data_IF_150672089581
#
_entry.id   IF_150672089581
#
_cell.length_a   1.000
_cell.length_b   1.000
_cell.length_c   1.000
_cell.angle_alpha   90.00
_cell.angle_beta   90.00
_cell.angle_gamma   90.00
#
_symmetry.space_group_name_H-M   'P 1'
#
loop_
_entity.id
_entity.type
_entity.pdbx_description
1 polymer ?
#
# COMPACT_ATOMS: atom_id res chain seq x y z
N UNK A 1 -11.85 19.37 3.70
CA UNK A 1 -10.06 19.53 3.37
C UNK A 1 -9.38 19.46 2.17
N UNK A 2 -8.77 20.21 1.90
CA UNK A 2 -7.45 20.07 0.12
C UNK A 2 -7.13 19.30 0.93
N UNK A 3 -6.45 18.33 0.43
CA UNK A 3 -5.18 17.62 0.16
C UNK A 3 -3.68 17.84 -0.26
N UNK A 4 -3.75 18.94 -1.00
CA UNK A 4 -2.73 19.12 -1.60
C UNK A 4 -2.02 18.45 -2.68
N UNK A 5 -2.92 17.36 -3.11
CA UNK A 5 -2.34 16.10 -4.62
C UNK A 5 -2.25 16.49 -5.54
N UNK A 6 -3.28 17.36 -6.17
CA UNK A 6 -3.26 18.00 -7.68
C UNK A 6 -2.17 18.47 -8.22
N UNK A 7 -1.30 17.73 -9.29
CA UNK A 7 -0.06 17.46 -9.86
C UNK A 7 0.58 16.70 -9.47
N UNK A 8 0.54 16.19 -7.80
CA UNK A 8 1.37 15.18 -7.09
C UNK A 8 1.51 13.58 -8.36
N UNK A 9 2.75 13.52 -7.99
CA UNK A 9 3.04 11.83 -9.34
C UNK A 9 3.11 10.96 -8.26
N UNK A 10 2.53 9.98 -8.01
CA UNK A 10 2.34 9.08 -7.46
C UNK A 10 2.82 7.50 -7.82
N UNK A 11 2.92 6.31 -7.45
CA UNK A 11 3.19 5.00 -7.49
C UNK A 11 2.56 4.11 -6.61
N UNK A 12 2.20 3.10 -7.39
CA UNK A 12 0.95 2.38 -6.53
C UNK A 12 1.21 0.73 -6.92
N UNK A 13 1.97 0.29 -6.15
CA UNK A 13 2.38 -1.45 -6.79
C UNK A 13 0.81 -2.39 -6.32
N UNK A 14 0.75 -3.52 -6.99
CA UNK A 14 -0.67 -3.77 -6.61
C UNK A 14 -1.56 -2.73 -7.01
N UNK A 15 -1.49 -1.60 -7.87
CA UNK A 15 -2.87 -1.17 -8.03
C UNK A 15 -3.64 -1.57 -8.70
N UNK A 16 -3.72 -2.59 -9.54
CA UNK A 16 -5.23 -3.27 -10.67
C UNK A 16 -6.53 -3.55 -9.68
N UNK A 17 -6.43 -4.14 -8.51
CA UNK A 17 -7.41 -4.62 -7.82
C UNK A 17 -7.68 -4.38 -5.97
N UNK A 18 -8.84 -4.44 -5.39
CA UNK A 18 -8.75 -4.43 -4.03
C UNK A 18 -8.53 -3.05 -3.41
N UNK A 19 -7.58 -3.22 -2.22
CA UNK A 19 -6.97 -1.76 -1.63
C UNK A 19 -6.24 -0.90 -2.85
N UNK A 20 -5.23 -1.45 -3.64
CA UNK A 20 -4.40 -0.58 -4.16
C UNK A 20 -5.29 -0.27 -5.76
N UNK A 21 -6.02 -0.77 -5.50
CA UNK A 21 -7.30 -0.34 -6.65
C UNK A 21 -8.05 1.31 -6.30
N UNK A 22 -8.35 1.18 -5.21
CA UNK A 22 -8.73 2.01 -4.63
C UNK A 22 -8.09 3.47 -3.74
N UNK A 23 -7.04 2.76 -3.76
CA UNK A 23 -6.20 3.62 -3.43
C UNK A 23 -5.42 4.56 -4.75
N UNK A 24 -5.28 4.17 -5.91
CA UNK A 24 -4.83 4.71 -7.08
C UNK A 24 -6.19 5.22 -7.83
N UNK A 25 -7.62 4.78 -7.25
CA UNK A 25 -8.32 5.50 -8.11
C UNK A 25 -8.96 6.82 -7.03
N UNK A 26 -8.68 6.76 -5.92
CA UNK A 26 -8.42 7.90 -4.70
C UNK A 26 -7.67 8.87 -5.24
N UNK A 27 -6.16 8.91 -5.50
CA UNK A 27 -5.32 9.58 -5.81
C UNK A 27 -5.73 10.53 -7.67
N UNK A 28 -5.92 9.52 -8.39
CA UNK A 28 -6.43 10.45 -9.80
C UNK A 28 -7.78 10.89 -9.06
N UNK A 29 -9.12 10.73 -8.53
CA UNK A 29 -9.87 11.68 -8.17
C UNK A 29 -9.33 13.41 -7.17
N UNK A 30 -8.23 12.84 -6.51
CA UNK A 30 -7.93 13.83 -6.11
C UNK A 30 -6.61 14.91 -7.27
N UNK A 31 -6.68 14.80 -8.18
CA UNK A 31 -5.78 15.68 -9.34
C UNK A 31 -4.26 14.92 -9.66
N UNK A 32 -4.29 13.64 -8.91
CA UNK A 32 -2.45 13.39 -9.02
C UNK A 32 -2.19 12.43 -10.44
N UNK A 33 -0.89 12.53 -10.81
CA UNK A 33 -0.77 11.93 -12.18
C UNK A 33 -0.62 10.58 -11.04
N UNK A 34 -0.49 9.24 -11.76
CA UNK A 34 -0.73 7.75 -10.86
C UNK A 34 0.00 6.68 -12.00
N UNK A 35 1.12 6.20 -11.76
CA UNK A 35 1.31 5.03 -12.19
C UNK A 35 1.45 3.43 -10.95
N UNK A 36 0.61 2.58 -11.84
CA UNK A 36 0.54 1.36 -11.22
C UNK A 36 1.07 0.21 -11.89
N UNK A 37 1.44 -0.86 -10.85
CA UNK A 37 2.18 -2.17 -11.49
C UNK A 37 1.37 -3.19 -10.96
N UNK A 38 1.65 -4.35 -12.10
CA UNK A 38 1.01 -5.41 -11.48
C UNK A 38 1.52 -6.68 -12.24
N UNK A 39 1.40 -7.79 -12.22
CA UNK A 39 1.56 -9.38 -12.51
C UNK A 39 0.63 -9.79 -14.26
N UNK A 40 -0.52 -8.95 -14.21
CA UNK A 40 -1.29 -9.69 -15.07
C UNK A 40 -1.49 -8.56 -15.75
N UNK A 41 -1.46 -8.87 -17.41
CA UNK A 41 -1.77 -7.69 -18.39
C UNK A 41 -2.85 -7.04 -18.29
N UNK A 42 -3.48 -8.40 -18.60
CA UNK A 42 -5.10 -7.58 -18.99
C UNK A 42 -5.80 -6.78 -17.86
N UNK A 43 -5.32 -7.19 -16.25
CA UNK A 43 -5.98 -6.26 -15.41
C UNK A 43 -4.99 -5.05 -15.21
N UNK A 44 -4.25 -5.00 -15.60
CA UNK A 44 -3.09 -3.49 -15.63
C UNK A 44 -3.80 -2.83 -16.97
N UNK A 45 -4.20 -3.27 -18.12
CA UNK A 45 -4.29 -2.43 -19.39
C UNK A 45 -6.01 -2.03 -18.84
N UNK A 46 -6.88 -2.43 -18.50
CA UNK A 46 -8.25 -2.20 -17.73
C UNK A 46 -8.08 -1.32 -16.78
N UNK A 47 -6.97 -1.12 -15.66
CA UNK A 47 -7.01 -0.93 -14.50
C UNK A 47 -6.59 1.00 -15.16
N UNK A 48 -5.69 0.80 -15.95
CA UNK A 48 -4.89 1.93 -16.50
C UNK A 48 -6.07 2.75 -17.43
N UNK A 49 -7.11 1.99 -18.45
CA UNK A 49 -8.00 2.49 -19.00
C UNK A 49 -9.33 3.05 -18.21
N UNK A 50 -9.43 3.05 -16.82
CA UNK A 50 -10.41 3.58 -15.96
C UNK A 50 -9.99 4.24 -15.20
N UNK A 51 -8.86 4.21 -14.50
CA UNK A 51 -8.26 5.55 -14.45
C UNK A 51 -7.63 7.00 -15.09
N UNK A 52 -7.79 6.61 -16.70
CA UNK A 52 -7.75 7.74 -17.37
C UNK A 52 -8.72 8.52 -17.76
N UNK A 53 -9.77 8.06 -16.85
CA UNK A 53 -11.32 8.94 -17.28
C UNK A 53 -10.66 9.98 -16.24
N UNK A 54 -10.46 10.08 -15.20
CA UNK A 54 -10.20 11.19 -14.29
C UNK A 54 -9.43 12.50 -15.19
N UNK A 55 -8.73 12.13 -16.27
CA UNK A 55 -8.13 13.28 -17.14
C UNK A 55 -6.55 13.73 -16.52
N UNK A 56 -5.92 12.83 -15.54
CA UNK A 56 -4.71 12.79 -14.95
C UNK A 56 -3.83 12.03 -16.34
N UNK A 57 -2.36 11.84 -15.69
CA UNK A 57 -1.61 10.87 -16.42
C UNK A 57 -1.89 9.90 -15.90
N UNK A 58 -1.90 8.82 -16.70
CA UNK A 58 -1.57 7.63 -15.96
C UNK A 58 -0.51 6.24 -16.71
N UNK A 59 0.25 5.99 -15.45
CA UNK A 59 0.79 5.17 -16.38
C UNK A 59 1.13 3.53 -16.03
N UNK A 60 0.93 2.26 -16.67
CA UNK A 60 0.46 0.84 -16.40
C UNK A 60 1.78 0.58 -16.35
N UNK A 61 2.25 -1.12 -16.43
CA UNK A 61 3.30 -2.07 -16.28
C UNK A 61 3.26 -3.14 -16.29
N UNK A 62 3.08 -4.06 -16.38
CA UNK A 62 3.55 -5.59 -16.29
C UNK A 62 4.46 -5.97 -14.68
N UNK A 63 4.32 -5.70 -13.82
CA UNK A 63 6.20 -6.05 -13.05
C UNK A 63 5.71 -7.59 -12.08
N UNK A 64 6.86 -7.99 -11.96
CA UNK A 64 6.59 -8.84 -10.69
C UNK A 64 7.39 -8.10 -10.15
N UNK A 65 6.94 -8.17 -8.61
CA UNK A 65 7.67 -7.55 -7.23
C UNK A 65 8.80 -8.25 -6.79
N UNK A 66 8.78 -9.80 -7.38
CA UNK A 66 10.15 -10.18 -6.47
C UNK A 66 10.89 -10.48 -7.51
N UNK A 67 10.83 -9.97 -9.01
CA UNK A 67 11.63 -9.63 -9.58
C UNK A 67 12.63 -8.19 -9.39
N UNK A 68 13.54 -8.08 -8.69
CA UNK A 68 14.31 -6.76 -8.48
C UNK A 68 14.50 -5.64 -9.34
N UNK A 69 15.26 -6.14 -10.50
CA UNK A 69 15.56 -5.37 -11.47
C UNK A 69 14.63 -4.72 -12.55
N UNK A 70 13.34 -6.05 -12.59
CA UNK A 70 12.13 -5.15 -13.33
C UNK A 70 11.68 -4.20 -12.90
N UNK A 71 11.76 -4.33 -11.14
CA UNK A 71 10.96 -3.25 -10.29
C UNK A 71 11.71 -2.00 -10.17
N UNK A 72 12.51 -2.36 -10.60
CA UNK A 72 13.46 -0.52 -10.20
C UNK A 72 13.26 -0.26 -11.25
N UNK A 73 13.59 -1.03 -13.10
CA UNK A 73 13.26 -0.48 -14.20
C UNK A 73 12.07 0.56 -14.11
N UNK A 74 10.85 0.43 -13.58
CA UNK A 74 9.68 0.33 -13.63
C UNK A 74 9.35 1.72 -12.57
N UNK A 75 10.18 1.85 -11.34
CA UNK A 75 10.20 2.89 -11.24
C UNK A 75 10.70 4.01 -11.17
N UNK A 76 12.02 3.55 -12.41
CA UNK A 76 12.87 4.37 -12.70
C UNK A 76 12.06 5.48 -14.28
N UNK A 77 11.33 4.10 -15.14
CA UNK A 77 10.15 4.78 -16.45
C UNK A 77 8.71 5.34 -15.69
N UNK A 78 8.68 4.66 -14.83
CA UNK A 78 7.18 6.00 -14.18
C UNK A 78 7.61 7.36 -13.91
N UNK A 79 8.97 7.58 -12.94
CA UNK A 79 9.26 8.22 -12.60
C UNK A 79 9.62 9.49 -14.03
N UNK A 80 9.78 9.19 -14.45
CA UNK A 80 9.86 10.18 -16.37
C UNK A 80 8.96 9.47 -16.93
N UNK A 81 7.45 8.64 -17.01
CA UNK A 81 6.32 9.29 -17.36
C UNK A 81 5.73 10.43 -16.71
N UNK A 82 5.62 10.38 -15.22
CA UNK A 82 4.81 11.28 -14.41
C UNK A 82 6.10 12.84 -14.43
N UNK A 83 6.91 12.46 -14.82
CA UNK A 83 7.35 13.73 -14.88
C UNK A 83 8.82 14.29 -13.14
N UNK A 84 8.74 12.94 -12.62
CA UNK A 84 8.72 12.93 -11.04
C UNK A 84 8.39 12.03 -10.37
N UNK A 85 8.48 12.17 -9.07
CA UNK A 85 7.93 10.83 -8.10
C UNK A 85 8.11 11.79 -6.61
N UNK A 86 6.55 12.04 -6.03
CA UNK A 86 6.30 12.79 -4.85
C UNK A 86 5.53 11.94 -3.95
N UNK A 87 4.94 10.65 -4.57
CA UNK A 87 4.42 9.77 -3.16
C UNK A 87 4.88 8.57 -3.81
N UNK A 88 4.90 7.39 -3.21
CA UNK A 88 5.25 5.71 -3.53
C UNK A 88 3.93 4.97 -2.34
N UNK A 89 3.41 4.26 -2.65
CA UNK A 89 2.45 3.37 -1.86
C UNK A 89 2.55 1.83 -2.14
N UNK A 90 3.67 1.46 -1.18
CA UNK A 90 3.37 -0.12 -1.40
C UNK A 90 2.36 -0.85 -0.98
N UNK A 91 2.18 -0.93 -1.56
CA UNK A 91 0.91 -2.07 -1.27
C UNK A 91 0.88 -3.29 -1.64
N UNK A 92 1.75 -3.90 -3.19
CA UNK A 92 1.51 -5.57 -3.45
C UNK A 92 2.01 -6.35 -1.99
N UNK A 93 1.69 -7.25 -2.03
CA UNK A 93 1.67 -8.82 -0.93
C UNK A 93 1.51 -9.90 -1.32
N UNK A 94 2.22 -10.53 -1.60
CA UNK A 94 1.98 -11.84 -1.17
C UNK A 94 1.08 -12.85 -0.95
N UNK A 95 0.53 -12.29 0.20
CA UNK A 95 -0.57 -12.78 0.61
C UNK A 95 -0.66 -14.07 1.51
N UNK A 96 0.88 -15.11 1.61
CA UNK A 96 0.71 -15.93 1.61
C UNK A 96 0.58 -16.43 3.35
N UNK A 97 0.09 -17.97 3.82
CA UNK A 97 -0.67 -18.00 4.67
C UNK A 97 -0.08 -19.03 5.13
N UNK A 98 0.02 -19.47 6.28
CA UNK A 98 0.73 -20.63 7.26
C UNK A 98 1.98 -20.40 7.79
N UNK A 99 2.48 -21.63 8.15
CA UNK A 99 4.30 -21.81 9.33
C UNK A 99 4.62 -22.68 7.87
N UNK A 100 4.62 -22.48 6.78
CA UNK A 100 5.60 -23.49 5.60
C UNK A 100 6.95 -22.38 5.09
N UNK A 101 7.85 -23.13 5.02
CA UNK A 101 9.31 -22.51 4.39
C UNK A 101 8.77 -21.65 3.15
N UNK A 102 7.84 -22.39 2.11
CA UNK A 102 7.28 -21.86 1.19
C UNK A 102 6.20 -20.40 1.53
N UNK A 103 5.93 -20.27 2.45
CA UNK A 103 5.03 -19.06 2.67
C UNK A 103 5.96 -18.44 3.24
N UNK A 104 7.08 -18.76 3.92
CA UNK A 104 7.97 -17.37 4.42
C UNK A 104 8.62 -17.10 3.63
N UNK A 105 9.46 -17.80 2.60
CA UNK A 105 9.76 -16.99 1.32
C UNK A 105 8.85 -16.13 0.41
N UNK A 106 7.90 -16.45 0.68
CA UNK A 106 6.95 -15.97 -0.77
C UNK A 106 6.71 -14.33 0.05
N UNK A 107 6.24 -14.57 1.24
CA UNK A 107 6.25 -13.23 1.79
C UNK A 107 7.39 -12.34 2.58
N UNK A 108 8.56 -13.28 2.53
CA UNK A 108 9.60 -12.81 2.39
C UNK A 108 10.36 -11.79 1.39
N UNK A 109 10.21 -13.02 0.09
CA UNK A 109 10.61 -12.06 -1.41
C UNK A 109 9.74 -10.60 -1.71
N UNK A 110 8.82 -10.83 -1.11
CA UNK A 110 7.60 -9.64 -1.62
C UNK A 110 6.94 -8.76 -0.92
N UNK A 111 6.95 -9.32 0.46
CA UNK A 111 6.59 -7.86 1.81
C UNK A 111 7.70 -7.48 1.93
N UNK A 112 9.09 -8.26 2.51
CA UNK A 112 10.18 -7.59 3.05
C UNK A 112 11.09 -6.80 2.07
N UNK A 113 12.00 -7.67 0.90
CA UNK A 113 12.78 -7.65 0.08
C UNK A 113 12.03 -6.59 -0.91
N UNK A 114 10.52 -6.68 -1.52
CA UNK A 114 10.13 -6.10 -2.60
C UNK A 114 9.70 -4.56 -1.56
N UNK A 115 9.02 -4.28 -0.15
CA UNK A 115 8.89 -3.57 -0.13
C UNK A 115 10.44 -1.98 0.32
N UNK A 116 11.17 -2.84 0.60
CA UNK A 116 13.35 -2.02 0.62
C UNK A 116 13.22 -1.80 -0.61
N UNK A 117 13.24 -2.85 -1.90
CA UNK A 117 13.61 -2.39 -3.11
C UNK A 117 12.69 -1.30 -3.78
N UNK A 118 11.80 -1.33 -3.49
CA UNK A 118 10.53 0.30 -3.88
C UNK A 118 11.17 1.52 -3.22
N UNK A 119 11.31 1.47 -1.90
CA UNK A 119 12.27 2.15 -1.15
C UNK A 119 12.76 3.03 -1.75
N UNK A 120 14.72 2.22 -1.62
CA UNK A 120 15.79 2.29 -2.09
C UNK A 120 15.18 2.68 -3.52
N UNK A 121 14.77 2.53 -4.56
CA UNK A 121 14.85 2.81 -5.98
C UNK A 121 14.11 4.02 -6.27
N UNK A 122 12.87 4.23 -5.34
CA UNK A 122 12.17 5.38 -5.36
C UNK A 122 13.11 6.91 -4.99
N UNK A 123 13.55 6.28 -4.14
CA UNK A 123 14.23 7.65 -2.53
C UNK A 123 15.12 8.38 -3.51
N UNK A 124 16.03 8.55 -4.69
CA UNK A 124 16.33 9.52 -5.23
C UNK A 124 15.22 10.61 -5.94
N UNK A 125 14.38 9.89 -6.13
CA UNK A 125 13.31 11.06 -6.97
C UNK A 125 12.41 11.91 -6.00
N UNK A 126 12.44 10.96 -4.55
CA UNK A 126 11.62 11.55 -3.65
C UNK A 126 12.71 12.62 -3.10
N UNK A 127 13.63 12.61 -2.51
CA UNK A 127 14.42 13.50 -2.69
C UNK A 127 14.87 15.07 -3.20
N UNK A 128 14.62 14.25 -4.31
CA UNK A 128 14.34 15.35 -5.51
C UNK A 128 13.26 16.05 -5.35
N UNK A 129 11.95 15.48 -5.32
CA UNK A 129 10.78 16.31 -5.12
C UNK A 129 10.46 16.82 -3.38
N UNK A 130 11.10 16.35 -2.64
CA UNK A 130 10.84 16.99 -1.12
C UNK A 130 12.11 18.23 -1.50
N UNK A 131 12.97 18.38 -1.90
CA UNK A 131 13.65 19.28 -1.83
C UNK A 131 13.02 20.48 -2.76
N UNK A 132 12.37 19.91 -3.78
CA UNK A 132 11.98 21.56 -4.59
C UNK A 132 10.62 21.91 -3.98
N UNK A 133 9.81 20.58 -3.36
CA UNK A 133 8.31 21.12 -3.04
C UNK A 133 7.99 20.97 -1.54
N UNK A 134 9.20 20.63 -0.58
CA UNK A 134 8.98 20.43 0.84
C UNK A 134 8.77 19.69 1.50
N UNK A 135 7.91 18.29 0.71
CA UNK A 135 7.42 17.56 0.70
C UNK A 135 7.56 16.07 -0.04
N UNK A 136 7.90 14.99 0.47
CA UNK A 136 7.24 13.56 -0.22
C UNK A 136 6.97 12.44 0.57
N UNK A 137 6.65 11.30 0.39
CA UNK A 137 5.56 10.54 1.17
C UNK A 137 5.42 9.02 0.56
N UNK A 138 6.11 7.97 2.23
CA UNK A 138 6.20 6.89 0.94
C UNK A 138 5.09 5.89 2.67
N UNK A 139 3.70 5.34 1.96
CA UNK A 139 2.82 4.69 2.81
C UNK A 139 3.52 3.10 2.56
N UNK A 140 3.36 2.42 3.01
CA UNK A 140 3.47 0.54 3.24
C UNK A 140 1.90 0.17 4.00
N UNK A 141 1.12 -0.34 2.92
CA UNK A 141 0.46 -1.63 3.57
C UNK A 141 0.90 -2.42 4.05
N UNK A 142 0.68 -2.58 5.45
CA UNK A 142 0.83 -4.06 6.56
C UNK A 142 -0.62 -4.58 6.77
N UNK A 143 -0.82 -4.68 7.87
CA UNK A 143 -1.66 -5.66 8.23
C UNK A 143 -1.76 -5.29 9.87
N UNK A 144 -3.07 -5.61 10.68
CA UNK A 144 -3.55 -6.04 11.94
C UNK A 144 -2.84 -7.44 12.47
N UNK A 145 -2.90 -8.16 11.66
CA UNK A 145 -2.43 -9.51 11.67
C UNK A 145 -0.12 -9.27 12.09
N UNK A 146 0.17 -8.14 11.95
CA UNK A 146 1.71 -7.41 12.14
C UNK A 146 1.44 -7.52 13.71
N UNK A 147 0.33 -7.43 14.60
CA UNK A 147 0.23 -7.13 16.20
C UNK A 147 -0.86 -8.07 16.48
N UNK A 148 -1.07 -8.72 15.98
CA UNK A 148 -2.05 -9.74 16.39
C UNK A 148 -1.65 -11.22 15.99
N UNK A 149 -1.74 -12.19 16.34
CA UNK A 149 -1.91 -13.44 16.31
C UNK A 149 -2.80 -14.46 16.94
N UNK A 150 -3.39 -15.32 15.75
CA UNK A 150 -4.07 -16.26 16.45
C UNK A 150 -3.29 -17.79 16.24
N UNK A 151 -1.99 -17.72 15.31
CA UNK A 151 -1.62 -19.01 15.16
C UNK A 151 0.25 -18.35 14.52
N UNK A 152 1.30 -19.41 14.74
CA UNK A 152 2.16 -18.73 14.02
C UNK A 152 2.16 -19.15 12.63
N UNK A 153 2.42 -17.87 11.70
CA UNK A 153 2.86 -18.02 10.27
C UNK A 153 3.81 -16.76 10.04
N UNK A 154 4.48 -16.81 8.80
CA UNK A 154 5.26 -15.80 7.69
C UNK A 154 4.24 -14.24 7.39
N UNK A 155 2.88 -14.51 6.96
CA UNK A 155 2.75 -13.03 7.04
C UNK A 155 2.54 -12.17 7.98
N UNK A 156 1.93 -12.76 9.35
CA UNK A 156 1.80 -11.59 10.38
C UNK A 156 3.24 -10.95 10.70
N UNK A 157 4.38 -12.11 10.75
CA UNK A 157 5.84 -11.52 11.57
C UNK A 157 6.15 -10.71 10.35
N UNK A 158 6.16 -11.20 9.22
CA UNK A 158 6.84 -10.20 8.09
C UNK A 158 6.42 -9.02 7.43
N UNK A 159 4.84 -9.11 7.99
CA UNK A 159 4.10 -7.49 7.67
C UNK A 159 4.00 -6.53 9.45
N UNK A 160 4.95 -7.07 10.26
CA UNK A 160 5.33 -6.41 11.53
C UNK A 160 6.71 -5.92 10.96
N UNK A 161 7.62 -6.52 10.16
CA UNK A 161 9.18 -5.95 10.04
C UNK A 161 8.63 -4.92 8.75
N UNK A 162 7.67 -4.77 8.21
CA UNK A 162 7.42 -3.45 7.24
C UNK A 162 7.16 -2.08 8.04
N UNK A 163 6.30 -2.13 9.10
CA UNK A 163 6.05 -1.06 10.57
C UNK A 163 7.90 -1.02 10.94
N UNK A 164 8.50 -1.74 11.17
CA UNK A 164 9.86 -1.21 11.88
C UNK A 164 10.59 -0.24 10.58
N UNK A 165 10.75 -0.97 9.44
CA UNK A 165 11.10 -0.49 8.33
C UNK A 165 10.77 0.85 8.26
N UNK A 166 9.64 1.14 7.81
CA UNK A 166 9.26 2.76 7.82
C UNK A 166 9.45 3.57 9.23
N UNK A 167 9.37 3.15 9.98
CA UNK A 167 10.29 3.46 11.21
C UNK A 167 11.31 4.33 11.11
N UNK A 168 12.26 2.98 10.91
CA UNK A 168 13.43 3.48 10.70
C UNK A 168 13.92 4.56 9.16
N UNK A 169 13.47 4.25 8.16
CA UNK A 169 13.09 5.30 7.62
C UNK A 169 12.65 6.22 7.67
N UNK A 170 11.72 6.33 8.57
CA UNK A 170 11.43 7.87 8.74
C UNK A 170 12.37 8.92 9.71
N UNK A 171 12.93 8.08 10.40
CA UNK A 171 13.91 8.55 11.46
C UNK A 171 15.14 9.24 10.47
N UNK A 172 15.44 8.22 9.36
CA UNK A 172 16.74 8.51 8.72
C UNK A 172 16.75 9.88 7.35
N UNK A 173 15.10 9.72 7.02
CA UNK A 173 14.53 10.87 6.06
C UNK A 173 13.96 11.59 6.34
N UNK A 174 13.26 11.94 7.66
CA UNK A 174 12.67 13.27 8.11
C UNK A 174 13.42 14.47 8.13
N UNK A 175 14.60 14.70 8.52
CA UNK A 175 15.30 15.62 7.95
C UNK A 175 15.34 16.36 5.75
N UNK A 176 15.23 15.24 5.07
CA UNK A 176 15.05 15.66 3.97
C UNK A 176 13.59 15.84 3.56
N UNK A 177 12.51 16.03 4.91
CA UNK A 177 11.44 15.74 4.52
C UNK A 177 10.66 14.71 3.28
N UNK A 178 10.54 13.54 3.91
CA UNK A 178 10.52 12.86 3.24
C UNK A 178 9.78 12.14 4.08
N UNK A 179 8.35 12.00 4.68
CA UNK A 179 7.88 10.71 4.82
C UNK A 179 7.51 9.37 5.06
N UNK A 180 7.33 8.28 5.99
CA UNK A 180 7.53 7.31 5.81
C UNK A 180 6.18 6.49 6.45
N UNK A 181 5.07 6.24 6.19
CA UNK A 181 4.55 5.64 7.41
C UNK A 181 3.69 4.46 7.05
N UNK A 182 3.03 3.26 7.85
CA UNK A 182 2.42 2.59 7.14
C UNK A 182 0.82 2.58 8.18
N UNK A 183 -0.02 1.84 6.85
CA UNK A 183 -0.97 1.64 7.53
C UNK A 183 -1.49 0.24 7.21
N UNK A 184 -2.46 -0.12 8.40
CA UNK A 184 -2.30 -1.82 9.03
C UNK A 184 -3.88 -1.92 8.80
N UNK A 185 -4.50 -2.30 7.16
CA UNK A 185 -5.99 -2.50 7.73
C UNK A 185 -6.29 -4.23 8.77
N UNK A 186 -7.80 -4.02 9.13
CA UNK A 186 -8.31 -4.99 9.40
C UNK A 186 -8.75 -5.78 8.50
N UNK A 187 -10.37 -6.48 8.46
CA UNK A 187 -10.70 -7.49 7.47
C UNK A 187 -11.35 -6.42 6.14
N UNK A 188 -10.74 -6.60 5.17
CA UNK A 188 -11.11 -5.81 4.10
C UNK A 188 -11.78 -7.06 2.88
N UNK A 189 -12.84 -6.43 3.05
CA UNK A 189 -14.19 -7.31 2.13
C UNK A 189 -14.24 -6.75 0.85
N UNK A 190 -14.10 -7.49 -0.37
CA UNK A 190 -14.44 -6.86 -1.87
C UNK A 190 -14.25 -8.05 -2.77
N UNK A 191 -15.16 -7.94 -3.58
CA UNK A 191 -15.01 -9.25 -5.08
C UNK A 191 -13.91 -9.49 -5.44
N UNK A 192 -13.87 -11.33 -5.25
CA UNK A 192 -12.64 -11.21 -5.82
C UNK A 192 -11.34 -11.46 -4.50
N UNK A 193 -11.65 -10.50 -3.59
CA UNK A 193 -10.64 -10.74 -2.59
C UNK A 193 -10.39 -11.93 -1.63
N UNK A 194 -9.68 -11.76 -0.47
CA UNK A 194 -9.87 -13.32 0.63
C UNK A 194 -11.13 -13.49 1.34
N UNK A 195 -11.73 -12.20 1.62
CA UNK A 195 -12.84 -12.43 2.67
C UNK A 195 -14.02 -12.80 1.63
N UNK A 196 -14.15 -12.61 0.51
CA UNK A 196 -15.02 -12.97 -0.67
C UNK A 196 -14.68 -14.88 -0.89
N UNK A 197 -13.33 -14.77 -0.99
CA UNK A 197 -13.56 -16.76 -1.00
C UNK A 197 -13.40 -16.91 -0.06
N UNK A 198 -13.44 -16.36 1.36
CA UNK A 198 -13.50 -17.26 2.96
C UNK A 198 -15.04 -17.35 2.71
N UNK A 199 -16.04 -16.30 2.56
CA UNK A 199 -17.65 -16.06 2.17
C UNK A 199 -18.12 -17.36 1.81
N UNK A 200 -17.45 -17.82 0.32
CA UNK A 200 -17.98 -18.46 -0.62
C UNK A 200 -17.45 -19.78 -0.16
N UNK A 201 -16.25 -20.11 0.78
CA UNK A 201 -16.12 -21.72 1.01
C UNK A 201 -15.58 -21.83 2.44
N UNK A 202 -15.68 -20.75 3.07
CA UNK A 202 -15.88 -21.11 4.43
C UNK A 202 -16.93 -20.47 5.19
N UNK A 203 -18.12 -20.04 4.90
CA UNK A 203 -18.84 -19.25 5.31
C UNK A 203 -19.55 -19.73 7.03
N UNK A 204 -18.83 -20.44 7.80
CA UNK A 204 -19.22 -19.79 9.54
C UNK A 204 -17.79 -19.57 9.63
N UNK A 205 -16.38 -19.35 9.26
CA UNK A 205 -15.60 -18.64 9.72
C UNK A 205 -15.89 -16.94 9.22
N UNK A 206 -16.37 -16.59 8.07
CA UNK A 206 -16.78 -15.77 7.46
C UNK A 206 -17.99 -15.04 8.73
N UNK A 207 -19.15 -15.68 8.94
CA UNK A 207 -20.05 -15.18 10.00
C UNK A 207 -19.00 -15.05 11.67
N UNK A 208 -18.50 -15.78 11.60
CA UNK A 208 -17.84 -15.66 13.16
C UNK A 208 -16.52 -14.99 12.80
N UNK A 209 -16.19 -13.99 11.68
CA UNK A 209 -15.24 -13.09 11.35
C UNK A 209 -15.95 -11.56 11.78
N UNK A 210 -17.07 -11.82 10.86
CA UNK A 210 -18.11 -10.63 10.81
C UNK A 210 -18.48 -10.67 12.50
N UNK A 211 -19.39 -11.14 13.14
CA UNK A 211 -19.27 -11.02 14.67
C UNK A 211 -18.52 -10.24 15.02
N UNK A 212 -17.26 -10.36 15.04
CA UNK A 212 -16.13 -10.09 15.69
C UNK A 212 -15.38 -8.77 15.25
N UNK A 213 -16.52 -8.10 14.33
CA UNK A 213 -16.10 -6.76 13.59
C UNK A 213 -17.10 -5.84 14.39
N UNK A 214 -16.86 -4.95 15.86
CA UNK A 214 -17.74 -4.31 16.32
C UNK A 214 -18.27 -2.82 16.00
N UNK A 215 -18.26 -2.39 14.09
CA UNK A 215 -18.69 -1.96 13.30
C UNK A 215 -19.94 -2.63 12.84
N UNK A 216 -19.80 -3.83 12.55
CA UNK A 216 -20.75 -4.27 12.16
C UNK A 216 -20.82 -4.89 10.44
N UNK A 217 -19.63 -4.67 10.19
CA UNK A 217 -19.02 -4.92 8.90
C UNK A 217 -17.71 -5.16 8.70
N UNK A 218 -17.16 -5.71 7.79
CA UNK A 218 -15.52 -5.50 6.88
C UNK A 218 -15.62 -4.25 6.61
N UNK A 219 -14.37 -3.73 6.64
CA UNK A 219 -13.99 -2.30 5.91
C UNK A 219 -13.79 -2.43 4.59
N UNK A 220 -14.37 -1.55 3.96
CA UNK A 220 -13.48 -1.44 2.08
C UNK A 220 -12.45 -1.14 1.58
N UNK A 221 -12.47 -1.89 0.71
CA UNK A 221 -11.04 -0.85 -0.19
C UNK A 221 -10.98 0.78 0.52
N UNK A 222 -12.07 1.18 -0.20
CA UNK A 222 -12.30 2.81 -0.22
C UNK A 222 -11.73 3.01 1.33
N UNK A 223 -12.12 2.59 2.49
CA UNK A 223 -11.74 2.85 4.00
C UNK A 223 -10.49 2.88 4.01
N UNK A 224 -9.67 2.01 3.93
CA UNK A 224 -8.32 1.75 3.42
C UNK A 224 -7.46 2.95 3.10
N UNK A 225 -8.03 3.25 1.49
CA UNK A 225 -7.77 4.01 0.75
C UNK A 225 -7.60 5.38 1.39
N UNK A 226 -8.67 5.89 1.96
CA UNK A 226 -8.76 7.49 2.32
C UNK A 226 -7.88 7.73 3.73
N UNK A 227 -7.89 6.61 4.44
CA UNK A 227 -6.50 6.68 5.67
C UNK A 227 -4.52 6.90 4.48
N UNK A 228 -5.24 6.10 3.55
CA UNK A 228 -3.22 5.67 2.79
C UNK A 228 -3.18 7.33 1.99
N UNK A 229 -4.53 7.46 1.57
CA UNK A 229 -4.63 9.06 0.48
C UNK A 229 -4.20 10.33 1.81
N UNK A 230 -4.53 10.51 2.83
CA UNK A 230 -4.37 11.34 3.77
C UNK A 230 -2.78 11.20 4.29
N UNK A 231 -2.50 10.22 4.56
CA UNK A 231 -0.83 9.85 5.05
C UNK A 231 0.03 10.09 3.56
N UNK A 232 0.07 10.31 2.65
CA UNK A 232 0.50 10.20 1.27
C UNK A 232 0.36 12.16 0.68
N UNK A 233 -0.83 12.33 1.34
CA UNK A 233 -0.76 13.79 1.50
C UNK A 233 0.19 15.31 2.11
N UNK A 234 0.43 16.49 1.42
CA UNK A 234 0.89 17.18 2.59
C UNK A 234 -0.23 18.12 3.79
N UNK A 235 -1.40 17.74 3.57
CA UNK A 235 -2.12 17.57 4.77
C UNK A 235 -1.51 16.72 5.99
N UNK A 236 -1.08 15.50 5.51
CA UNK A 236 -0.18 15.18 7.04
C UNK A 236 0.80 15.51 7.02
N UNK A 237 1.28 16.54 6.41
CA UNK A 237 3.25 16.97 6.36
C UNK A 237 3.78 16.96 7.70
N UNK A 238 3.17 16.48 9.16
CA UNK A 238 3.83 16.35 10.20
C UNK A 238 3.65 15.36 10.54
N UNK A 239 3.07 14.42 9.97
CA UNK A 239 2.90 12.59 10.47
C UNK A 239 4.01 11.95 9.41
N UNK A 240 4.81 11.21 10.27
CA UNK A 240 5.64 10.62 10.02
C UNK A 240 6.26 9.60 10.65
N UNK A 241 6.58 8.31 10.40
CA UNK A 241 6.94 6.99 11.64
C UNK A 241 5.81 6.82 12.47
N UNK A 242 4.72 6.70 12.12
CA UNK A 242 2.97 5.81 12.48
C UNK A 242 3.17 4.61 11.87
N UNK A 243 2.35 3.70 12.78
CA UNK A 243 1.73 2.45 12.33
C UNK A 243 -0.03 3.04 12.34
N UNK A 244 -1.14 3.38 11.30
CA UNK A 244 -2.22 3.89 11.35
C UNK A 244 -3.03 2.74 11.14
N UNK A 245 -3.88 2.49 12.39
CA UNK A 245 -4.40 1.28 12.29
C UNK A 245 -5.73 1.29 11.29
N UNK A 246 -6.29 0.95 10.66
CA UNK A 246 -7.73 0.81 10.13
C UNK A 246 -8.69 -0.65 9.84
N UNK A 247 -9.16 -0.65 11.01
CA UNK A 247 -10.10 -2.07 11.34
C UNK A 247 -10.94 -1.99 12.13
N UNK A 248 -11.45 -0.96 12.33
CA UNK A 248 -13.24 -0.33 12.95
C UNK A 248 -13.00 -1.28 14.42
N UNK A 249 -12.25 -0.78 15.04
CA UNK A 249 -11.41 -1.68 16.22
C UNK A 249 -11.60 -2.76 16.59
N UNK A 250 -11.49 -3.55 15.58
CA UNK A 250 -11.13 -5.02 15.89
C UNK A 250 -10.34 -6.21 16.46
N UNK A 251 -8.88 -4.69 16.92
CA UNK A 251 -8.14 -5.59 17.42
C UNK A 251 -8.19 -4.47 18.64
N UNK A 252 -8.41 -5.51 20.18
CA UNK A 252 -8.16 -4.69 21.00
C UNK A 252 -6.80 -3.99 22.32
N UNK A 253 -5.79 -3.93 20.95
CA UNK A 253 -4.23 -3.39 21.68
C UNK A 253 -4.75 -1.37 21.62
N UNK A 254 -3.65 -0.97 22.45
CA UNK A 254 -4.19 0.21 22.40
C UNK A 254 -2.40 0.47 21.64
N UNK A 255 -2.76 1.52 20.81
CA UNK A 255 -1.02 1.86 20.04
C UNK A 255 -0.81 3.51 20.82
N UNK A 256 0.75 2.93 21.13
CA UNK A 256 1.36 3.85 21.56
C UNK A 256 2.86 3.80 20.80
#
# INVERSE_FOLDING_TARGET
MDLGLKGKKAIVTGGTRGIGRAIAETLVAEGADVAICARNADQVAEAVAALKKSGTKVYGAVVDIADGPALQKWIADAAKELGGLDIVVNNASALAQGNKEDAWRACFEIDVMGAQRVCEAALPFLEKSAAANGDASVVIISSISAAETSAAGAYGALKASQIHLAKGLAKEHAGKHIRFNTVSPGTVYFKGGVWNMVEDHMPDMFKATMARNPMGRMATPQDIANATVFLSSPASSFTTGINMIVDGTLTGRVNF
#
